data_IF_451470643558
#
_entry.id   IF_451470643558
#
_cell.length_a   1.000
_cell.length_b   1.000
_cell.length_c   1.000
_cell.angle_alpha   90.00
_cell.angle_beta   90.00
_cell.angle_gamma   90.00
#
_symmetry.space_group_name_H-M   'P 1'
#
loop_
_entity.id
_entity.type
_entity.pdbx_description
1 polymer ?
#
# COMPACT_ATOMS: atom_id res chain seq x y z
N UNK A 1 32.70 -14.27 -7.53
CA UNK A 1 31.93 -15.00 -7.61
C UNK A 1 32.10 -15.86 -6.39
N UNK A 2 32.85 -16.38 -5.73
CA UNK A 2 32.78 -16.98 -4.56
C UNK A 2 32.45 -16.73 -3.12
N UNK A 3 32.38 -15.14 -3.15
CA UNK A 3 31.64 -14.90 -2.11
C UNK A 3 29.94 -14.28 -2.26
N UNK A 4 29.51 -14.09 -3.63
CA UNK A 4 28.13 -14.14 -3.58
C UNK A 4 27.47 -15.37 -3.90
N UNK A 5 28.20 -16.57 -4.06
CA UNK A 5 27.25 -18.15 -3.12
C UNK A 5 27.34 -18.19 -1.84
N UNK A 6 28.14 -17.45 -1.18
CA UNK A 6 28.06 -17.73 0.36
C UNK A 6 26.88 -17.12 1.24
N UNK A 7 26.67 -15.90 0.39
CA UNK A 7 25.67 -14.58 1.26
C UNK A 7 24.42 -15.66 0.68
N UNK A 8 24.42 -16.22 -0.36
CA UNK A 8 23.08 -17.11 -1.16
C UNK A 8 22.74 -17.84 -0.35
N UNK A 9 23.72 -18.52 0.19
CA UNK A 9 23.65 -19.95 1.02
C UNK A 9 23.50 -19.34 2.59
N UNK A 10 23.85 -18.68 3.33
CA UNK A 10 23.60 -18.29 3.99
C UNK A 10 22.20 -17.69 4.62
N UNK A 11 21.67 -17.02 3.37
CA UNK A 11 20.30 -16.43 3.18
C UNK A 11 18.60 -17.45 3.27
N UNK A 12 19.45 -18.69 2.29
CA UNK A 12 18.67 -19.60 2.43
C UNK A 12 19.04 -20.56 3.41
N UNK A 13 19.92 -20.63 3.71
CA UNK A 13 19.66 -21.27 5.50
C UNK A 13 19.23 -20.51 6.13
N UNK A 14 19.21 -19.04 6.64
CA UNK A 14 18.64 -18.77 7.79
C UNK A 14 17.06 -18.77 7.48
N UNK A 15 16.75 -19.12 6.29
CA UNK A 15 15.18 -19.23 6.06
C UNK A 15 14.85 -21.00 6.16
N UNK A 16 15.50 -21.51 6.24
CA UNK A 16 15.67 -22.93 6.36
C UNK A 16 15.32 -23.41 7.68
N UNK A 17 16.39 -23.33 8.76
CA UNK A 17 16.50 -23.47 10.00
C UNK A 17 15.31 -22.64 11.07
N UNK A 18 14.95 -21.26 10.75
CA UNK A 18 13.95 -21.02 11.51
C UNK A 18 12.43 -21.82 11.55
N UNK A 19 12.41 -22.49 10.45
CA UNK A 19 11.58 -23.62 10.49
C UNK A 19 11.42 -24.71 11.62
N UNK A 20 12.79 -25.61 12.00
CA UNK A 20 13.07 -26.43 13.06
C UNK A 20 12.66 -26.00 14.49
N UNK A 21 12.61 -24.86 14.95
CA UNK A 21 12.71 -24.40 16.12
C UNK A 21 11.57 -24.49 17.29
N UNK A 22 10.09 -24.93 16.68
CA UNK A 22 9.25 -24.37 17.38
C UNK A 22 8.30 -25.79 16.72
N UNK A 23 8.49 -27.31 17.74
CA UNK A 23 7.33 -28.55 17.36
C UNK A 23 6.52 -28.38 18.18
N UNK A 24 5.33 -28.30 18.90
CA UNK A 24 4.26 -28.27 19.73
C UNK A 24 3.37 -29.37 19.06
N UNK A 25 3.09 -30.47 19.54
CA UNK A 25 2.35 -31.31 18.69
C UNK A 25 1.03 -30.90 18.41
N UNK A 26 0.65 -30.68 17.25
CA UNK A 26 -0.77 -31.01 16.75
C UNK A 26 -0.22 -31.10 14.91
N UNK A 27 -1.20 -31.94 14.41
CA UNK A 27 -1.20 -32.34 12.91
C UNK A 27 0.15 -31.62 12.08
N UNK A 28 1.19 -32.54 12.10
CA UNK A 28 2.14 -31.50 10.73
C UNK A 28 1.50 -30.87 9.89
N UNK A 29 2.23 -29.25 10.37
CA UNK A 29 1.39 -28.36 9.28
C UNK A 29 1.91 -28.44 7.69
N UNK A 30 1.23 -28.82 6.98
CA UNK A 30 1.20 -28.48 5.59
C UNK A 30 1.87 -27.65 5.00
N UNK A 31 2.63 -27.55 4.11
CA UNK A 31 2.91 -26.92 2.77
C UNK A 31 2.14 -26.44 1.91
N UNK A 32 1.26 -25.53 2.00
CA UNK A 32 0.30 -24.84 0.99
C UNK A 32 1.35 -23.94 0.13
N UNK A 33 1.44 -24.31 -1.36
CA UNK A 33 1.81 -23.16 -2.42
C UNK A 33 0.90 -22.80 -2.96
N UNK A 34 0.47 -21.77 -3.35
CA UNK A 34 -0.71 -20.81 -4.42
C UNK A 34 -0.02 -19.88 -5.14
N UNK A 35 -0.08 -19.89 -6.83
CA UNK A 35 -0.02 -19.11 -7.28
C UNK A 35 -0.44 -17.79 -7.08
N UNK A 36 -0.08 -16.69 -7.42
CA UNK A 36 -1.10 -15.31 -7.51
C UNK A 36 -0.79 -14.56 -8.64
N UNK A 37 -1.82 -14.04 -9.12
CA UNK A 37 -1.37 -12.95 -10.63
C UNK A 37 -2.73 -12.15 -10.93
N UNK A 38 -2.69 -11.20 -11.49
CA UNK A 38 -3.78 -10.40 -12.29
C UNK A 38 -3.46 -9.81 -13.60
N UNK A 39 -4.30 -9.07 -14.25
CA UNK A 39 -3.60 -8.21 -15.15
C UNK A 39 -4.92 -7.75 -15.06
N UNK A 40 -4.68 -6.00 -15.32
CA UNK A 40 -5.30 -5.17 -15.40
C UNK A 40 -5.10 -4.68 -17.47
N UNK A 41 -6.52 -3.61 -17.58
CA UNK A 41 -6.70 -3.28 -19.09
C UNK A 41 -6.97 -2.01 -18.76
N UNK A 42 -6.89 -1.14 -19.43
CA UNK A 42 -7.59 0.39 -19.38
C UNK A 42 -7.65 1.05 -21.04
N UNK A 43 -9.13 1.01 -21.06
CA UNK A 43 -9.03 2.19 -22.40
C UNK A 43 -10.13 3.26 -21.58
N UNK A 44 -9.50 4.48 -22.22
CA UNK A 44 -10.04 5.66 -22.31
C UNK A 44 -10.19 6.54 -22.93
N UNK A 45 -10.92 7.82 -23.05
CA UNK A 45 -10.30 9.12 -24.40
C UNK A 45 -10.39 9.73 -23.06
N UNK A 46 -9.86 11.04 -23.56
CA UNK A 46 -9.33 12.40 -22.23
C UNK A 46 -9.71 13.26 -23.31
N UNK A 47 -10.25 14.39 -22.63
CA UNK A 47 -10.19 15.82 -23.38
C UNK A 47 -9.71 16.82 -22.34
N UNK A 48 -9.40 17.56 -22.23
CA UNK A 48 -8.98 19.01 -21.47
C UNK A 48 -8.97 19.94 -22.34
N UNK A 49 -10.28 21.11 -21.73
CA UNK A 49 -10.48 22.50 -22.26
C UNK A 49 -9.25 23.75 -22.34
N UNK A 50 -7.83 22.94 -21.77
CA UNK A 50 -7.15 23.33 -21.56
C UNK A 50 -5.89 23.37 -22.62
N UNK A 51 -5.34 23.31 -23.77
CA UNK A 51 -5.06 22.98 -24.78
C UNK A 51 -3.60 22.13 -24.65
N UNK A 52 -2.38 22.94 -23.76
CA UNK A 52 -1.46 22.67 -23.18
C UNK A 52 -1.98 21.28 -22.33
N UNK A 53 -2.70 20.81 -21.37
CA UNK A 53 -3.01 19.55 -21.29
C UNK A 53 -3.39 18.79 -21.88
N UNK A 54 -4.29 19.09 -22.92
CA UNK A 54 -4.89 18.65 -23.77
C UNK A 54 -3.99 17.55 -24.31
N UNK A 55 -2.90 18.60 -25.32
CA UNK A 55 -1.70 18.14 -26.17
C UNK A 55 -0.85 16.66 -25.17
N UNK A 56 -1.23 16.77 -23.62
CA UNK A 56 -0.19 16.12 -22.85
C UNK A 56 -0.93 14.55 -22.40
N UNK A 57 -2.48 14.64 -22.60
CA UNK A 57 -3.27 13.43 -22.76
C UNK A 57 -3.29 12.62 -24.20
N UNK A 58 -3.27 11.49 -23.79
CA UNK A 58 -3.75 10.64 -24.91
C UNK A 58 -4.70 9.59 -24.53
N UNK A 59 -5.61 9.76 -25.90
CA UNK A 59 -6.57 8.47 -25.91
C UNK A 59 -5.99 7.16 -25.93
N UNK A 60 -6.94 5.98 -25.62
CA UNK A 60 -6.26 4.69 -26.33
C UNK A 60 -6.60 3.65 -24.71
N UNK A 61 -5.68 2.45 -24.91
CA UNK A 61 -5.69 1.49 -24.11
C UNK A 61 -4.33 1.37 -23.62
N UNK A 62 -4.00 0.35 -22.37
CA UNK A 62 -2.90 0.33 -21.62
C UNK A 62 -3.32 -0.83 -20.76
N UNK A 63 -2.13 -1.84 -20.76
CA UNK A 63 -1.87 -2.55 -19.55
C UNK A 63 -1.45 -1.72 -18.40
N UNK A 64 -2.19 -1.70 -17.40
CA UNK A 64 -1.32 -0.33 -16.06
C UNK A 64 -0.86 -1.63 -15.29
N UNK A 65 -0.83 -2.57 -15.08
CA UNK A 65 -0.21 -3.76 -13.95
C UNK A 65 -0.73 -5.52 -14.27
N UNK A 66 0.16 -5.81 -14.79
CA UNK A 66 0.60 -7.38 -14.98
C UNK A 66 1.16 -7.88 -14.33
N UNK A 67 0.43 -8.66 -12.79
CA UNK A 67 1.80 -9.74 -12.19
C UNK A 67 1.30 -10.71 -11.89
N UNK A 68 2.21 -11.50 -11.50
CA UNK A 68 3.09 -13.01 -11.44
C UNK A 68 3.39 -13.16 -9.62
N UNK A 69 2.84 -14.08 -9.41
CA UNK A 69 3.56 -14.75 -7.51
C UNK A 69 3.31 -15.66 -6.83
N UNK A 70 3.65 -15.52 -6.04
CA UNK A 70 3.35 -17.38 -4.98
C UNK A 70 3.09 -16.49 -3.81
N UNK A 71 2.32 -17.34 -2.95
CA UNK A 71 2.10 -17.42 -1.58
C UNK A 71 2.69 -18.72 -0.82
N UNK A 72 3.22 -18.92 -0.06
CA UNK A 72 3.45 -20.36 0.71
C UNK A 72 3.32 -20.00 1.79
N UNK A 73 2.21 -21.05 2.70
CA UNK A 73 2.04 -21.02 3.65
C UNK A 73 2.36 -22.55 5.04
N UNK A 74 2.73 -22.25 6.24
CA UNK A 74 3.56 -23.46 6.31
C UNK A 74 3.35 -23.19 7.92
N UNK A 75 2.25 -23.81 8.40
CA UNK A 75 2.05 -23.20 10.08
C UNK A 75 1.04 -21.69 10.55
N UNK A 76 1.88 -21.04 11.29
CA UNK A 76 1.67 -19.78 11.69
C UNK A 76 2.28 -18.83 10.06
N UNK A 77 3.34 -19.34 9.39
CA UNK A 77 3.74 -18.21 8.39
C UNK A 77 3.77 -18.45 7.30
N UNK A 78 3.45 -17.23 6.79
CA UNK A 78 2.83 -17.07 5.52
C UNK A 78 4.63 -15.99 4.66
N UNK A 79 4.94 -16.72 3.74
CA UNK A 79 5.35 -16.22 2.59
C UNK A 79 4.68 -15.38 1.92
N UNK A 80 5.16 -14.29 1.19
CA UNK A 80 4.88 -13.78 -0.29
C UNK A 80 5.70 -13.35 -1.67
N UNK A 81 5.56 -13.55 -2.56
CA UNK A 81 6.98 -12.79 -3.58
C UNK A 81 5.92 -12.80 -4.90
N UNK A 82 5.82 -11.14 -5.10
CA UNK A 82 4.94 -11.08 -6.40
C UNK A 82 5.61 -9.97 -7.39
N UNK A 83 6.18 -10.07 -8.66
CA UNK A 83 6.43 -9.46 -9.43
C UNK A 83 5.26 -8.86 -10.23
N UNK A 84 5.77 -7.22 -10.78
CA UNK A 84 4.70 -6.67 -11.62
C UNK A 84 5.83 -6.23 -13.05
N UNK A 85 4.78 -6.27 -14.18
CA UNK A 85 5.46 -5.71 -15.20
C UNK A 85 4.28 -4.48 -15.99
N UNK A 86 4.57 -3.62 -15.68
CA UNK A 86 4.20 -2.41 -16.50
C UNK A 86 4.79 -1.59 -16.92
N UNK A 87 4.98 -0.65 -18.13
CA UNK A 87 5.66 0.00 -19.13
C UNK A 87 6.53 -0.06 -19.26
N UNK A 88 6.85 -1.65 -19.64
CA UNK A 88 7.79 -2.14 -20.20
C UNK A 88 9.04 -2.55 -19.21
N UNK A 89 8.86 -2.08 -17.75
CA UNK A 89 9.46 -2.44 -16.58
C UNK A 89 8.93 -2.72 -15.22
N UNK A 90 9.92 -3.99 -15.12
CA UNK A 90 9.26 -4.95 -14.18
C UNK A 90 9.98 -4.42 -13.39
N UNK A 91 8.95 -4.56 -11.93
CA UNK A 91 9.21 -4.18 -10.16
C UNK A 91 8.42 -5.37 -9.56
N UNK A 92 9.24 -5.50 -8.70
CA UNK A 92 9.20 -5.79 -7.41
C UNK A 92 7.81 -5.51 -6.70
N UNK A 93 6.81 -6.20 -6.46
CA UNK A 93 5.62 -5.82 -5.38
C UNK A 93 5.64 -6.27 -3.80
N UNK A 94 5.37 -7.19 -3.40
CA UNK A 94 5.26 -7.28 -2.37
C UNK A 94 6.38 -8.72 -2.24
N UNK A 95 7.16 -8.73 -1.67
CA UNK A 95 8.19 -9.62 -1.24
C UNK A 95 7.97 -9.63 0.49
N UNK A 96 7.19 -10.20 1.58
CA UNK A 96 6.79 -10.03 3.14
C UNK A 96 6.87 -11.90 3.89
N UNK A 97 7.22 -11.70 4.82
CA UNK A 97 6.82 -12.72 5.61
C UNK A 97 6.06 -12.45 6.84
N UNK A 98 5.20 -13.35 6.84
CA UNK A 98 4.08 -13.19 8.04
C UNK A 98 4.15 -13.86 9.16
N UNK A 99 3.81 -14.03 10.37
CA UNK A 99 3.99 -14.89 11.15
C UNK A 99 2.52 -14.55 12.12
N UNK A 100 1.77 -15.35 12.30
CA UNK A 100 0.21 -15.03 12.65
C UNK A 100 -0.08 -15.82 14.23
N UNK A 101 0.34 -15.20 15.23
CA UNK A 101 0.28 -15.51 16.40
C UNK A 101 -0.69 -16.07 16.80
N UNK A 102 -1.98 -15.49 16.12
CA UNK A 102 -3.00 -16.23 16.15
C UNK A 102 -4.33 -15.72 14.72
N UNK A 103 -5.38 -15.99 15.07
CA UNK A 103 -6.18 -15.55 13.53
C UNK A 103 -6.42 -13.87 13.38
N UNK A 104 -5.97 -13.18 15.05
CA UNK A 104 -6.48 -11.97 14.90
C UNK A 104 -5.16 -10.97 14.78
N UNK A 105 -3.60 -11.45 15.07
CA UNK A 105 -2.65 -10.89 15.49
C UNK A 105 -1.74 -11.88 14.31
N UNK A 106 -0.89 -10.20 13.55
CA UNK A 106 0.33 -10.92 12.91
C UNK A 106 1.37 -10.03 13.09
N UNK A 107 2.24 -9.94 12.74
CA UNK A 107 3.76 -9.38 12.53
C UNK A 107 4.13 -9.81 10.92
N UNK A 108 3.99 -8.60 9.90
CA UNK A 108 4.77 -9.01 8.58
C UNK A 108 6.06 -7.79 8.60
N UNK A 109 6.74 -8.77 7.55
CA UNK A 109 8.65 -8.18 7.48
C UNK A 109 8.38 -8.18 6.24
N UNK A 110 9.30 -7.39 5.96
CA UNK A 110 9.75 -7.26 4.04
C UNK A 110 9.33 -6.00 3.63
N UNK A 111 8.81 -5.83 2.07
CA UNK A 111 9.04 -5.05 1.13
C UNK A 111 7.37 -5.10 0.90
N UNK A 112 6.09 -4.19 1.41
CA UNK A 112 4.89 -4.18 1.36
C UNK A 112 4.43 -3.11 1.63
N UNK A 113 3.52 -3.04 1.10
CA UNK A 113 1.82 -1.89 1.30
C UNK A 113 1.74 -2.09 3.05
N UNK A 114 2.70 -0.73 3.47
CA UNK A 114 2.32 -0.79 5.06
C UNK A 114 0.49 0.46 5.02
N UNK A 115 -0.06 -0.15 5.98
CA UNK A 115 -1.28 0.38 5.83
C UNK A 115 -1.45 2.12 6.44
N UNK A 116 -1.63 2.74 5.68
CA UNK A 116 -2.37 4.39 5.93
C UNK A 116 -3.11 4.24 5.10
N UNK A 117 -4.67 4.79 5.44
CA UNK A 117 -5.83 5.14 5.20
C UNK A 117 -7.16 4.09 4.84
N UNK A 118 -8.26 4.04 3.87
CA UNK A 118 -8.69 3.34 3.39
C UNK A 118 -8.24 2.55 2.56
N UNK A 119 -7.56 3.35 1.52
CA UNK A 119 -7.28 3.13 -0.03
C UNK A 119 -5.78 1.49 0.50
N UNK A 120 -5.31 1.49 1.17
CA UNK A 120 -4.31 0.96 1.31
C UNK A 120 -4.62 -0.73 2.29
N UNK A 121 -5.54 -0.57 2.60
CA UNK A 121 -6.72 -1.98 3.08
C UNK A 121 -7.40 -2.25 1.92
N UNK A 122 -7.80 -1.68 0.72
CA UNK A 122 -8.38 -2.07 -0.44
C UNK A 122 -8.03 -2.38 -1.49
N UNK A 123 -8.16 -3.82 -1.84
CA UNK A 123 -7.21 -4.17 -2.64
C UNK A 123 -7.13 -3.81 -4.13
N UNK A 124 -6.53 -3.28 -5.47
CA UNK A 124 -6.55 -2.53 -6.12
C UNK A 124 -7.54 -3.36 -7.27
N UNK A 125 -7.75 -4.60 -7.06
CA UNK A 125 -8.77 -5.42 -8.03
C UNK A 125 -10.67 -5.18 -7.39
N UNK A 126 -10.22 -4.18 -6.81
CA UNK A 126 -11.58 -4.04 -5.68
C UNK A 126 -12.06 -2.44 -5.83
N UNK A 127 -11.27 -1.42 -6.43
CA UNK A 127 -11.32 -0.52 -6.46
C UNK A 127 -12.42 0.02 -7.44
N UNK A 128 -12.90 1.50 -7.33
CA UNK A 128 -13.47 1.35 -8.04
C UNK A 128 -13.84 2.25 -9.55
N UNK A 129 -12.30 2.92 -9.79
CA UNK A 129 -11.70 3.67 -10.51
C UNK A 129 -10.57 2.93 -10.65
N UNK A 130 -10.42 3.20 -12.52
CA UNK A 130 -9.04 2.92 -12.93
C UNK A 130 -7.69 2.36 -11.92
N UNK A 131 -7.52 4.49 -11.21
CA UNK A 131 -6.48 4.56 -10.10
C UNK A 131 -7.12 5.07 -8.68
N UNK A 132 -6.58 5.36 -7.87
CA UNK A 132 -6.27 5.65 -6.69
C UNK A 132 -7.35 7.18 -6.21
N UNK A 133 -7.83 7.73 -5.71
CA UNK A 133 -8.37 9.19 -5.72
C UNK A 133 -6.94 9.87 -5.65
N UNK A 134 -6.95 11.30 -6.41
CA UNK A 134 -5.57 12.06 -6.72
C UNK A 134 -4.84 12.69 -5.09
N UNK A 135 -6.27 12.81 -3.92
CA UNK A 135 -5.63 12.98 -2.91
C UNK A 135 -4.61 11.70 -2.06
N UNK A 136 -5.28 10.26 -2.47
CA UNK A 136 -4.27 9.37 -1.99
C UNK A 136 -3.04 9.19 -2.93
N UNK A 137 -2.97 9.05 -4.02
CA UNK A 137 -1.70 9.36 -5.25
C UNK A 137 -0.99 10.22 -4.47
N UNK A 138 -1.40 11.48 -4.09
CA UNK A 138 -0.33 13.19 -3.66
C UNK A 138 0.46 12.10 -2.18
N UNK A 139 -0.34 11.74 -1.06
CA UNK A 139 -0.21 11.84 0.25
C UNK A 139 0.20 10.39 0.70
N UNK A 140 -0.03 9.00 0.31
CA UNK A 140 0.36 8.35 0.79
C UNK A 140 1.39 7.39 -0.45
N UNK A 141 2.67 6.44 0.99
CA UNK A 141 3.48 5.52 -0.01
C UNK A 141 3.15 4.54 -0.03
N UNK A 142 3.34 3.66 -1.24
CA UNK A 142 2.56 2.53 -1.61
C UNK A 142 3.33 1.57 -0.69
N UNK A 143 4.74 1.23 -1.07
CA UNK A 143 5.44 0.07 -1.32
C UNK A 143 6.87 0.43 0.16
N UNK A 144 7.02 -0.27 1.37
CA UNK A 144 8.09 0.20 2.10
C UNK A 144 8.46 -0.77 2.81
N UNK A 145 10.15 -0.91 2.79
CA UNK A 145 10.87 -1.95 3.69
C UNK A 145 10.60 -1.62 5.10
N UNK A 146 10.03 -2.68 5.98
CA UNK A 146 9.90 -2.79 7.06
C UNK A 146 8.93 -3.52 7.70
N UNK A 147 8.82 -3.35 8.70
CA UNK A 147 7.67 -4.38 9.99
C UNK A 147 6.50 -4.04 10.58
N UNK A 148 5.45 -4.44 10.37
CA UNK A 148 4.02 -4.31 10.67
C UNK A 148 3.60 -4.65 11.59
N UNK A 149 2.82 -4.66 13.01
CA UNK A 149 2.08 -5.57 13.39
C UNK A 149 1.20 -4.91 13.27
N UNK A 150 -0.22 -6.18 12.74
CA UNK A 150 -1.42 -6.05 12.40
C UNK A 150 -1.97 -6.45 13.86
N UNK A 151 -3.44 -6.18 14.48
CA UNK A 151 -4.40 -6.87 14.97
C UNK A 151 -5.85 -6.45 13.95
N UNK A 152 -6.29 -7.40 13.68
CA UNK A 152 -7.54 -7.34 13.24
C UNK A 152 -8.91 -8.42 13.67
N UNK A 153 -8.95 -7.44 15.10
CA UNK A 153 -10.22 -8.01 16.07
C UNK A 153 -11.87 -7.98 15.24
N UNK A 154 -12.82 -8.32 15.93
CA UNK A 154 -14.06 -8.29 15.05
C UNK A 154 -13.95 -6.75 15.18
N UNK A 155 -14.43 -5.65 16.23
CA UNK A 155 -14.78 -4.36 16.24
C UNK A 155 -13.68 -3.53 16.20
N UNK A 156 -12.46 -3.78 15.83
CA UNK A 156 -11.45 -3.02 16.03
C UNK A 156 -10.39 -3.39 15.04
N UNK A 157 -9.83 -2.71 14.41
CA UNK A 157 -8.41 -3.28 13.82
C UNK A 157 -7.24 -2.21 13.97
N UNK A 158 -6.07 -2.44 14.16
CA UNK A 158 -4.83 -1.53 14.21
C UNK A 158 -3.96 -1.92 14.06
N UNK A 159 -3.15 -1.31 13.33
CA UNK A 159 -2.04 -1.33 12.53
C UNK A 159 -1.13 -0.36 13.45
N UNK A 160 0.46 -1.09 13.47
CA UNK A 160 1.82 0.05 13.97
C UNK A 160 3.20 -0.24 13.33
N UNK A 161 3.43 0.31 12.60
CA UNK A 161 4.81 -0.18 11.53
C UNK A 161 5.73 0.48 12.23
N UNK A 162 7.22 0.35 11.34
CA UNK A 162 8.37 1.23 11.38
C UNK A 162 8.78 0.54 9.92
N UNK A 163 9.33 1.81 8.81
CA UNK A 163 9.82 1.31 7.79
C UNK A 163 10.84 2.22 7.19
N UNK A 164 11.69 1.90 6.54
CA UNK A 164 12.56 2.42 5.86
C UNK A 164 12.11 3.42 4.33
N UNK A 165 12.04 4.53 3.90
CA UNK A 165 11.88 4.85 2.74
C UNK A 165 12.10 4.07 1.78
N UNK A 166 11.25 4.43 0.77
CA UNK A 166 10.65 3.48 -0.99
C UNK A 166 12.25 3.53 -1.47
N UNK A 167 13.28 4.51 -1.26
CA UNK A 167 14.38 5.02 -1.93
C UNK A 167 15.24 3.84 -1.81
N UNK A 168 14.98 2.92 -0.32
CA UNK A 168 16.49 1.81 -0.06
C UNK A 168 15.94 0.86 -0.87
N UNK A 169 15.10 0.41 -1.46
CA UNK A 169 15.18 -0.46 -2.69
C UNK A 169 16.04 0.08 -4.04
N UNK A 170 16.04 1.08 -4.08
CA UNK A 170 17.05 1.33 -5.74
C UNK A 170 18.12 1.92 -5.11
N UNK A 171 18.88 2.10 -3.74
CA UNK A 171 20.00 2.44 -3.87
C UNK A 171 21.02 1.75 -4.17
N UNK A 172 21.99 2.28 -4.59
CA UNK A 172 23.32 1.49 -4.59
C UNK A 172 24.22 0.96 -3.03
N UNK A 173 24.94 0.08 -3.12
CA UNK A 173 25.32 -0.40 -2.26
C UNK A 173 26.69 0.15 -1.31
N UNK A 174 26.97 1.35 -2.32
CA UNK A 174 27.48 3.03 -1.38
C UNK A 174 26.83 3.41 -1.04
N UNK A 175 25.65 3.57 -0.50
CA UNK A 175 24.57 4.38 -0.42
C UNK A 175 23.31 3.42 0.80
N UNK A 176 23.71 2.45 1.20
CA UNK A 176 22.91 1.96 2.15
C UNK A 176 23.34 2.09 2.99
N UNK A 177 22.01 2.63 4.18
CA UNK A 177 22.51 2.60 5.41
C UNK A 177 22.48 4.10 5.96
N UNK A 178 22.10 4.73 4.87
CA UNK A 178 21.32 6.34 4.64
C UNK A 178 20.31 6.80 4.60
N UNK A 179 19.23 5.79 4.58
CA UNK A 179 18.18 5.55 4.50
C UNK A 179 17.25 6.48 5.09
N UNK A 180 16.06 7.46 4.80
CA UNK A 180 14.96 8.07 6.03
C UNK A 180 14.11 6.90 6.39
N UNK A 181 13.52 7.17 7.86
CA UNK A 181 12.55 5.81 8.08
C UNK A 181 11.59 6.91 8.68
N UNK A 182 10.50 5.71 9.13
CA UNK A 182 9.70 6.48 9.36
C UNK A 182 8.26 5.44 9.88
N UNK A 183 7.67 5.78 10.89
CA UNK A 183 6.66 4.89 11.83
C UNK A 183 5.31 5.49 10.90
N UNK A 184 4.20 4.55 11.18
CA UNK A 184 2.92 4.76 10.93
C UNK A 184 1.92 4.10 11.66
N UNK A 185 0.53 4.18 12.20
CA UNK A 185 -0.71 3.82 12.36
C UNK A 185 -1.80 3.83 11.86
N UNK A 186 -2.69 2.71 11.98
CA UNK A 186 -3.99 3.11 11.67
C UNK A 186 -4.91 2.37 12.42
N UNK A 187 -6.09 2.97 12.91
CA UNK A 187 -6.63 2.40 13.96
C UNK A 187 -8.14 2.88 13.17
N UNK A 188 -8.95 1.62 13.42
CA UNK A 188 -10.41 1.91 13.06
C UNK A 188 -11.38 0.92 13.81
N UNK A 189 -12.15 1.81 14.17
CA UNK A 189 -13.60 1.33 14.48
C UNK A 189 -14.48 1.10 13.51
N UNK A 190 -15.00 -0.29 13.45
CA UNK A 190 -16.22 -1.06 12.54
C UNK A 190 -16.92 -2.17 13.25
N UNK A 191 -18.07 -1.33 13.82
CA UNK A 191 -19.41 -2.01 14.28
C UNK A 191 -20.09 -3.16 13.92
N UNK A 192 -19.90 -2.83 12.52
CA UNK A 192 -20.72 -3.51 11.17
C UNK A 192 -19.87 -3.81 10.36
N UNK A 193 -19.78 -5.24 10.17
CA UNK A 193 -18.94 -5.65 8.72
C UNK A 193 -19.44 -7.00 8.52
N UNK A 194 -20.84 -6.80 8.51
CA UNK A 194 -22.01 -7.89 7.58
C UNK A 194 -22.37 -7.38 5.88
N UNK A 195 -22.53 -8.30 5.23
CA UNK A 195 -22.84 -8.29 4.18
C UNK A 195 -23.99 -7.43 3.65
N UNK A 196 -23.40 -6.35 3.26
CA UNK A 196 -24.39 -5.46 3.14
C UNK A 196 -24.62 -4.78 4.63
N UNK A 197 -24.32 -4.14 5.22
CA UNK A 197 -24.29 -3.38 6.42
C UNK A 197 -22.93 -3.48 6.60
N UNK A 198 -21.76 -2.27 6.58
CA UNK A 198 -21.16 -1.99 6.40
C UNK A 198 -21.06 -0.76 7.36
N UNK A 199 -20.08 -0.60 8.40
CA UNK A 199 -19.92 0.84 8.81
C UNK A 199 -18.77 0.82 9.75
N UNK A 200 -17.46 1.85 8.88
CA UNK A 200 -16.54 2.19 9.44
C UNK A 200 -16.08 3.63 9.50
N UNK A 201 -15.47 3.48 10.95
CA UNK A 201 -14.51 4.89 10.74
C UNK A 201 -13.23 4.37 11.54
N UNK A 202 -11.95 5.35 10.71
CA UNK A 202 -10.90 4.99 11.35
C UNK A 202 -10.06 6.49 11.54
N UNK A 203 -8.52 6.34 11.61
CA UNK A 203 -7.57 7.09 11.61
C UNK A 203 -6.09 6.61 11.30
N UNK A 204 -5.74 7.38 10.71
CA UNK A 204 -3.81 7.14 10.45
C UNK A 204 -3.15 8.43 10.90
N UNK A 205 -2.05 7.97 11.24
CA UNK A 205 -1.07 9.24 11.35
C UNK A 205 -0.06 8.04 10.74
N UNK A 206 1.52 9.31 10.70
CA UNK A 206 2.73 9.08 10.09
C UNK A 206 3.27 9.87 10.38
N UNK A 207 4.95 9.32 10.74
CA UNK A 207 5.90 10.23 10.93
C UNK A 207 7.25 9.87 9.35
N UNK A 208 7.68 10.28 9.13
CA UNK A 208 9.05 9.77 8.17
C UNK A 208 10.22 11.23 8.62
N UNK A 209 10.87 10.50 8.70
CA UNK A 209 12.33 11.35 8.71
C UNK A 209 13.16 11.51 7.75
N UNK A 210 13.66 12.74 7.26
CA UNK A 210 14.56 12.48 5.81
C UNK A 210 15.85 11.70 5.77
N UNK A 211 16.69 11.04 5.21
CA UNK A 211 17.27 10.49 4.94
C UNK A 211 18.71 11.81 5.35
N UNK A 212 19.04 11.42 6.08
CA UNK A 212 20.98 12.64 6.72
C UNK A 212 21.65 11.77 6.48
N UNK A 213 23.00 12.49 5.62
CA UNK A 213 24.02 12.15 5.67
C UNK A 213 24.64 13.13 5.82
N UNK A 214 26.07 12.99 6.46
CA UNK A 214 27.18 13.90 6.56
C UNK A 214 27.38 14.29 5.50
N UNK A 215 27.33 13.44 4.30
CA UNK A 215 27.94 13.79 2.96
C UNK A 215 26.74 14.32 2.11
N UNK A 216 26.80 15.97 2.16
CA UNK A 216 25.56 16.54 1.21
C UNK A 216 25.13 16.14 -0.21
N UNK A 217 26.28 15.36 -0.65
CA UNK A 217 26.01 14.56 -2.30
C UNK A 217 25.03 13.66 -2.03
N UNK A 218 25.03 12.92 -0.76
CA UNK A 218 23.96 11.35 -0.63
C UNK A 218 22.54 11.74 0.14
N UNK A 219 22.80 13.38 0.95
CA UNK A 219 21.71 13.86 1.57
C UNK A 219 20.59 13.32 0.95
N UNK A 220 19.25 12.84 1.16
CA UNK A 220 18.19 13.17 0.55
C UNK A 220 16.60 13.58 1.63
N UNK A 221 17.00 15.26 1.76
CA UNK A 221 16.33 16.27 2.27
C UNK A 221 14.95 17.30 1.28
N UNK A 222 14.04 16.32 0.42
CA UNK A 222 12.97 16.18 -0.16
C UNK A 222 12.00 15.81 -0.76
N UNK A 223 10.46 16.00 -0.23
CA UNK A 223 9.36 15.37 -0.80
C UNK A 223 8.70 15.73 -1.73
N UNK A 224 8.13 15.11 -2.77
CA UNK A 224 7.60 15.26 -4.18
C UNK A 224 6.47 14.64 -3.79
N UNK A 225 5.73 15.60 -3.61
CA UNK A 225 3.48 15.31 -3.46
C UNK A 225 3.12 15.32 -5.05
N UNK A 226 3.08 14.39 -5.64
CA UNK A 226 2.55 14.06 -7.03
C UNK A 226 1.60 13.54 -6.69
N UNK A 227 -0.03 13.97 -7.55
CA UNK A 227 -1.09 13.44 -8.13
C UNK A 227 -1.23 13.57 -9.14
N UNK A 228 -0.96 11.86 -9.65
CA UNK A 228 -1.15 11.85 -11.11
C UNK A 228 -2.50 11.78 -12.06
N UNK A 229 -3.03 12.13 -13.20
CA UNK A 229 -4.14 12.03 -13.39
C UNK A 229 -5.00 9.99 -12.88
N UNK A 230 -5.86 9.93 -12.54
CA UNK A 230 -6.55 8.61 -11.85
C UNK A 230 -6.73 7.46 -13.21
N UNK A 231 -5.74 7.50 -13.88
CA UNK A 231 -5.86 6.44 -15.12
C UNK A 231 -4.26 6.31 -15.66
N UNK A 232 -3.49 5.08 -16.04
CA UNK A 232 -2.07 4.97 -16.65
C UNK A 232 -2.11 5.01 -17.99
N UNK A 233 -3.07 5.53 -18.91
CA UNK A 233 -3.26 5.35 -20.19
C UNK A 233 -2.12 6.82 -20.48
N UNK A 234 -2.48 8.02 -19.47
CA UNK A 234 -1.58 9.25 -19.86
C UNK A 234 -0.52 9.04 -18.60
N UNK A 235 0.66 9.55 -18.36
CA UNK A 235 0.74 9.61 -17.17
C UNK A 235 1.42 11.04 -16.63
N UNK A 236 0.50 12.12 -16.67
CA UNK A 236 0.68 13.60 -16.23
C UNK A 236 0.05 13.55 -14.96
N UNK A 237 0.99 14.40 -14.25
CA UNK A 237 0.49 15.35 -13.08
C UNK A 237 -0.17 16.01 -13.22
N UNK A 238 -1.45 15.53 -12.49
CA UNK A 238 -2.95 16.85 -12.73
C UNK A 238 -2.21 18.12 -11.10
N UNK A 239 -1.45 17.70 -10.05
CA UNK A 239 -0.92 18.32 -9.49
C UNK A 239 0.37 17.95 -8.84
N UNK A 240 1.79 18.68 -8.67
CA UNK A 240 3.03 18.01 -8.52
C UNK A 240 3.24 19.30 -7.41
N UNK A 241 4.51 18.97 -6.34
CA UNK A 241 5.11 19.72 -5.53
C UNK A 241 6.64 19.30 -5.19
N UNK A 242 7.51 19.26 -5.47
CA UNK A 242 8.73 19.63 -4.00
C UNK A 242 9.40 20.09 -3.45
N UNK A 243 9.17 19.45 -2.14
CA UNK A 243 9.70 20.34 -1.33
C UNK A 243 10.62 20.18 -0.82
N UNK A 244 11.72 21.00 -1.11
CA UNK A 244 13.54 21.12 -0.30
C UNK A 244 13.41 21.02 1.34
N UNK A 245 14.79 20.67 1.51
CA UNK A 245 15.18 21.63 2.72
C UNK A 245 14.19 20.40 3.82
N UNK A 246 13.36 19.56 3.89
CA UNK A 246 12.83 18.76 4.63
C UNK A 246 13.21 18.78 5.84
N UNK A 247 13.25 18.32 6.72
CA UNK A 247 13.47 18.13 8.30
C UNK A 247 12.71 16.88 9.00
N UNK A 248 11.47 17.01 8.89
CA UNK A 248 10.36 15.48 9.08
C UNK A 248 9.23 16.25 8.06
N UNK A 249 8.41 14.32 8.15
CA UNK A 249 7.34 15.05 7.50
C UNK A 249 6.34 14.12 8.36
N UNK A 250 5.01 14.88 8.72
CA UNK A 250 3.79 14.07 8.94
C UNK A 250 2.53 14.04 8.66
N UNK A 251 1.61 13.14 8.29
CA UNK A 251 0.79 12.68 8.00
C UNK A 251 -0.38 12.50 8.90
N UNK A 252 -1.91 13.02 8.83
CA UNK A 252 -2.83 12.80 9.53
C UNK A 252 -3.89 12.53 8.63
N UNK A 253 -4.87 11.22 8.65
CA UNK A 253 -6.06 10.61 8.11
C UNK A 253 -7.31 10.28 8.44
N UNK A 254 -7.91 10.97 8.56
CA UNK A 254 -9.20 10.32 8.91
C UNK A 254 -9.86 9.74 7.91
N UNK A 255 -10.78 8.43 8.09
CA UNK A 255 -11.49 7.87 7.29
C UNK A 255 -12.76 7.03 7.35
N UNK A 256 -13.75 7.24 6.75
CA UNK A 256 -14.68 6.67 6.81
C UNK A 256 -15.48 5.65 5.61
N UNK A 257 -16.00 4.46 5.77
CA UNK A 257 -16.52 3.24 5.02
C UNK A 257 -18.08 3.27 5.40
N UNK A 258 -19.37 3.13 4.50
CA UNK A 258 -20.39 2.94 4.72
C UNK A 258 -20.83 2.15 3.55
N UNK A 259 -22.13 1.03 4.46
CA UNK A 259 -22.49 0.27 2.86
C UNK A 259 -24.30 -0.44 3.75
N UNK A 260 -25.15 0.02 3.04
CA UNK A 260 -26.53 -0.74 3.38
C UNK A 260 -26.98 -1.04 1.95
N UNK A 261 -26.95 -2.13 2.03
CA UNK A 261 -27.49 -3.07 0.94
C UNK A 261 -26.28 -3.07 -0.57
N UNK A 262 -27.27 -2.50 -1.48
CA UNK A 262 -26.32 -2.22 -2.64
C UNK A 262 -25.75 -0.98 -2.18
N UNK A 263 -26.38 0.21 -2.05
CA UNK A 263 -25.67 1.29 -1.79
C UNK A 263 -24.07 1.38 -0.87
N UNK A 264 -23.55 1.97 -1.36
CA UNK A 264 -21.85 2.18 -0.69
C UNK A 264 -21.19 3.99 -0.31
N UNK A 265 -20.59 4.24 0.62
CA UNK A 265 -20.18 5.51 0.34
C UNK A 265 -18.69 5.11 0.73
N UNK A 266 -17.65 5.98 0.72
CA UNK A 266 -15.99 6.12 1.19
C UNK A 266 -16.08 7.83 1.06
N UNK A 267 -15.46 8.26 2.74
CA UNK A 267 -14.78 9.37 2.06
C UNK A 267 -13.55 8.99 3.25
N UNK A 268 -12.42 10.23 2.67
CA UNK A 268 -10.97 10.56 3.28
C UNK A 268 -10.58 11.73 3.25
N UNK A 269 -9.99 12.24 4.33
CA UNK A 269 -9.39 13.29 3.91
C UNK A 269 -7.63 13.10 4.22
N UNK A 270 -6.81 13.96 4.15
CA UNK A 270 -5.27 14.16 4.20
C UNK A 270 -4.86 15.42 4.52
N UNK A 271 -4.31 15.17 5.48
CA UNK A 271 -3.23 16.13 6.24
C UNK A 271 -1.88 15.93 5.98
N UNK A 272 -0.72 16.89 5.59
CA UNK A 272 0.42 16.97 5.45
C UNK A 272 1.20 18.21 6.15
N UNK A 273 2.11 17.52 7.05
CA UNK A 273 2.92 18.84 7.28
C UNK A 273 4.11 18.36 7.08
N UNK A 274 5.16 19.32 6.62
CA UNK A 274 6.64 19.28 6.60
C UNK A 274 7.61 20.05 6.95
N UNK A 275 8.21 19.83 8.12
CA UNK A 275 9.15 21.21 8.50
C UNK A 275 10.23 21.18 8.07
N UNK A 276 10.70 22.40 7.23
CA UNK A 276 12.13 22.40 6.53
C UNK A 276 13.34 23.17 7.88
N UNK A 277 14.31 23.27 7.06
CA UNK A 277 15.49 23.61 7.62
C UNK A 277 15.84 25.03 6.93
N UNK A 278 16.91 25.78 6.95
CA UNK A 278 17.62 26.98 6.56
C UNK A 278 16.50 28.02 6.32
N UNK A 279 15.96 28.25 7.50
CA UNK A 279 15.04 29.34 7.34
C UNK A 279 13.59 29.52 6.82
N UNK A 280 13.92 28.16 6.00
CA UNK A 280 12.70 28.15 5.06
C UNK A 280 10.98 27.77 5.77
N UNK A 281 10.03 28.18 5.67
CA UNK A 281 8.86 28.46 6.08
C UNK A 281 8.56 26.79 5.37
N UNK A 282 7.81 26.26 6.92
CA UNK A 282 6.99 24.81 6.68
C UNK A 282 6.06 24.91 5.91
N UNK A 283 5.85 23.75 4.90
CA UNK A 283 4.99 23.66 4.30
C UNK A 283 3.84 22.80 4.88
N UNK A 284 2.72 22.84 4.29
CA UNK A 284 1.62 22.08 4.84
C UNK A 284 0.84 22.01 2.99
N UNK A 285 -0.38 20.98 2.97
CA UNK A 285 -0.99 20.35 2.36
C UNK A 285 -2.16 19.72 2.77
N UNK A 286 -3.19 19.69 2.11
CA UNK A 286 -4.41 18.80 2.34
C UNK A 286 -5.19 18.49 1.55
N UNK A 287 -5.57 17.41 1.04
CA UNK A 287 -6.84 16.92 0.35
C UNK A 287 -7.75 16.04 0.93
N UNK A 288 -9.01 15.59 0.12
CA UNK A 288 -9.83 14.91 0.30
C UNK A 288 -10.92 14.51 -0.67
N UNK A 289 -11.08 13.19 -0.45
CA UNK A 289 -12.51 12.48 -1.71
C UNK A 289 -13.38 11.80 -0.56
N UNK A 290 -14.32 11.53 -1.54
CA UNK A 290 -15.64 10.78 -1.15
C UNK A 290 -15.84 9.87 -2.89
N UNK A 291 -16.35 8.72 -2.30
CA UNK A 291 -16.63 8.00 -3.58
C UNK A 291 -17.95 7.59 -3.32
N UNK A 292 -19.19 7.96 -4.16
CA UNK A 292 -20.23 6.78 -3.75
C UNK A 292 -20.52 5.94 -4.90
N UNK A 293 -21.51 4.69 -4.51
CA UNK A 293 -21.12 3.27 -5.63
C UNK A 293 -22.71 2.72 -5.32
N UNK A 294 -23.21 2.68 -6.23
CA UNK A 294 -24.60 1.51 -5.95
C UNK A 294 -24.26 0.40 -7.17
N UNK A 295 -24.75 -0.69 -6.75
CA UNK A 295 -24.63 -2.17 -7.13
C UNK A 295 -25.77 -2.18 -8.13
N UNK A 296 -25.55 -2.31 -9.10
CA UNK A 296 -27.21 -2.69 -10.04
C UNK A 296 -27.35 -4.10 -9.78
N UNK A 297 -26.75 -4.85 -9.77
CA UNK A 297 -26.76 -6.67 -9.56
C UNK A 297 -25.71 -6.72 -8.63
N UNK A 298 -26.47 -7.91 -7.36
CA UNK A 298 -25.70 -8.07 -6.70
C UNK A 298 -26.45 -8.08 -4.93
N UNK A 299 -25.53 -8.91 -4.01
CA UNK A 299 -26.19 -9.21 -3.00
C UNK A 299 -25.56 -8.21 -1.52
N UNK A 300 -25.16 -7.16 -2.46
CA UNK A 300 -24.54 -5.92 -1.61
C UNK A 300 -23.04 -6.08 -1.26
N UNK A 301 -22.14 -4.97 -0.59
CA UNK A 301 -21.04 -5.22 -0.11
C UNK A 301 -20.40 -6.13 0.42
N UNK A 302 -19.24 -6.38 0.56
CA UNK A 302 -19.06 -7.58 1.59
C UNK A 302 -17.34 -6.83 2.12
N UNK A 303 -16.57 -6.54 3.49
CA UNK A 303 -16.09 -6.17 3.82
C UNK A 303 -14.95 -7.60 4.44
N UNK A 304 -13.18 -6.89 4.28
CA UNK A 304 -12.27 -8.10 4.79
C UNK A 304 -11.58 -7.52 6.39
N UNK A 305 -11.65 -7.82 7.08
CA UNK A 305 -11.49 -7.44 8.49
C UNK A 305 -10.14 -7.72 8.22
N UNK A 306 -8.95 -8.51 7.85
CA UNK A 306 -7.69 -8.85 7.41
C UNK A 306 -6.95 -7.01 7.09
N UNK A 307 -7.81 -6.20 6.01
CA UNK A 307 -6.69 -5.10 5.88
C UNK A 307 -8.52 -3.92 6.44
N UNK A 308 -9.02 -4.15 6.86
CA UNK A 308 -10.14 -3.25 7.02
C UNK A 308 -10.12 -2.59 6.19
N UNK A 309 -10.77 -3.20 4.82
CA UNK A 309 -11.12 -2.04 3.84
C UNK A 309 -12.94 -3.45 2.67
N UNK A 310 -12.94 -2.13 2.16
CA UNK A 310 -14.54 -2.87 1.27
C UNK A 310 -13.59 -4.52 0.35
N UNK A 311 -14.05 -5.33 0.31
CA UNK A 311 -14.01 -6.60 -0.35
C UNK A 311 -15.14 -6.81 -1.88
N UNK A 312 -14.48 -8.01 -2.76
CA UNK A 312 -15.54 -8.00 -3.50
C UNK A 312 -16.53 -8.12 -3.36
N UNK A 313 -17.49 -7.20 -4.02
CA UNK A 313 -19.09 -7.63 -3.69
C UNK A 313 -19.36 -8.72 -4.29
N UNK A 314 -20.69 -9.75 -3.50
CA UNK A 314 -21.37 -10.66 -3.83
C UNK A 314 -22.36 -10.45 -4.88
N UNK A 315 -21.35 -10.90 -6.41
CA UNK A 315 -22.20 -11.21 -7.38
C UNK A 315 -23.96 -11.56 -7.22
N UNK A 316 -24.08 -12.64 -6.40
CA UNK A 316 -25.15 -13.10 -6.60
C UNK A 316 -25.28 -13.95 -6.96
N UNK A 317 -26.45 -15.25 -6.94
CA UNK A 317 -26.37 -16.55 -7.69
C UNK A 317 -26.91 -15.90 -9.22
N UNK A 318 -25.76 -16.29 -10.38
CA UNK A 318 -26.33 -16.09 -11.96
C UNK A 318 -27.61 -16.79 -11.89
N UNK A 319 -28.67 -17.08 -11.21
CA UNK A 319 -30.04 -17.67 -12.04
C UNK A 319 -30.73 -16.80 -12.81
#
# INVERSE_FOLDING_TARGET
FRSMKRIILITTCALMTCASAFAQEDEEPKLVIKPTGRILMDAGVMHSTDETLDNQLNDGVAIPDVRMGVSATYGKWKAKVDVGYARQSLSLKDISLDYNFNKENLIRMGYFVHQFGLQSGTSSSFKISMEEPLANQAFFNSRLIGAMYVHAGEKFHATASVFAENDAMKMTTDKLGNEAWGAMTRLVWRPLTERGKIFHIGISGAYESPRYNKNAAISHKSYTLRAPFPTRIANVAAQEATISDAKALWKFSPEMNFAIGNFGFEAQYFYVGIKRDNAMPNYNAWGAYSNVRYLLKGQGYTYTKADAGIATPDPGSLE
#
